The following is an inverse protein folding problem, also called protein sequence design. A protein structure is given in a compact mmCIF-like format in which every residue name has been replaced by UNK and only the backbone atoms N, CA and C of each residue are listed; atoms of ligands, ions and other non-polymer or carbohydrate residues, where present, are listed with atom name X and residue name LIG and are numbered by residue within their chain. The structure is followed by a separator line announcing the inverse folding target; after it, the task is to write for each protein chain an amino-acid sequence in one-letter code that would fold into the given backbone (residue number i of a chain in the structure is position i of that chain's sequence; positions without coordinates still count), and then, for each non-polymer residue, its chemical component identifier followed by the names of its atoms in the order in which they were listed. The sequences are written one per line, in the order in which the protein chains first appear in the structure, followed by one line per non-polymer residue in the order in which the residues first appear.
data_IF_765858347918
#
_entry.id   IF_765858347918
#
_cell.length_a   1.000
_cell.length_b   1.000
_cell.length_c   1.000
_cell.angle_alpha   90.00
_cell.angle_beta   90.00
_cell.angle_gamma   90.00
#
_symmetry.space_group_name_H-M   'P 1'
#
loop_
_entity.id
_entity.type
_entity.pdbx_description
1 polymer ?
#
# COMPACT_ATOMS: atom_id res chain seq x y z
N UNK A 1 21.35 11.91 -17.88
CA UNK A 1 20.58 10.84 -19.05
C UNK A 1 19.52 11.31 -19.54
N UNK A 2 19.23 11.61 -20.29
CA UNK A 2 17.74 11.80 -21.08
C UNK A 2 16.91 11.31 -20.84
N UNK A 3 15.98 11.36 -20.03
CA UNK A 3 15.29 10.61 -19.86
C UNK A 3 14.28 10.19 -21.22
N UNK A 4 13.79 9.23 -21.77
CA UNK A 4 13.31 9.03 -23.14
C UNK A 4 11.62 8.91 -22.11
N UNK A 5 10.83 9.38 -22.83
CA UNK A 5 9.46 9.72 -22.25
C UNK A 5 8.90 8.13 -22.00
N UNK A 6 9.53 7.36 -22.66
CA UNK A 6 8.67 5.64 -22.72
C UNK A 6 9.11 4.68 -21.71
N UNK A 7 9.97 5.61 -20.90
CA UNK A 7 10.77 4.90 -19.38
C UNK A 7 9.50 5.45 -18.62
N UNK A 8 9.01 6.37 -18.73
CA UNK A 8 8.62 7.22 -17.35
C UNK A 8 6.86 6.86 -17.44
N UNK A 9 6.29 6.41 -18.66
CA UNK A 9 5.31 5.71 -19.15
C UNK A 9 4.63 4.51 -19.20
N UNK A 10 5.93 3.15 -18.85
CA UNK A 10 5.81 2.12 -19.10
C UNK A 10 5.77 1.34 -20.33
N UNK A 11 5.34 2.08 -21.39
CA UNK A 11 4.94 2.22 -22.55
C UNK A 11 5.53 0.29 -22.83
N UNK A 12 6.54 0.28 -22.99
CA UNK A 12 7.24 -1.68 -23.35
C UNK A 12 6.72 -2.66 -22.63
N UNK A 13 5.79 -2.12 -21.14
CA UNK A 13 5.52 -3.28 -20.37
C UNK A 13 3.57 -3.91 -21.33
N UNK A 14 3.41 -2.21 -21.80
CA UNK A 14 2.38 -2.48 -22.33
C UNK A 14 2.76 -3.47 -24.09
N UNK A 15 3.26 -3.05 -24.35
CA UNK A 15 3.70 -2.82 -25.96
C UNK A 15 3.85 -4.26 -26.30
N UNK A 16 4.62 -5.24 -24.93
CA UNK A 16 4.95 -6.49 -24.83
C UNK A 16 3.72 -6.78 -24.83
N UNK A 17 2.85 -7.33 -23.50
CA UNK A 17 1.93 -7.49 -23.39
C UNK A 17 0.53 -7.34 -24.14
N UNK A 18 1.15 -6.39 -25.14
CA UNK A 18 -0.37 -6.27 -26.07
C UNK A 18 0.56 -7.67 -27.44
N UNK A 19 1.33 -7.48 -27.82
CA UNK A 19 2.31 -8.24 -28.24
C UNK A 19 1.92 -9.50 -28.52
N UNK A 20 2.47 -10.23 -26.87
CA UNK A 20 2.20 -10.87 -26.43
C UNK A 20 0.66 -11.98 -26.78
N UNK A 21 -0.24 -11.18 -26.25
CA UNK A 21 -2.06 -11.57 -26.31
C UNK A 21 -2.20 -11.33 -28.16
N UNK A 22 -1.61 -10.36 -28.88
CA UNK A 22 -1.99 -10.52 -29.99
C UNK A 22 -1.91 -11.87 -30.92
N UNK A 23 -0.29 -12.23 -30.46
CA UNK A 23 0.40 -13.73 -31.13
C UNK A 23 -0.32 -15.06 -30.24
N UNK A 24 -0.77 -14.66 -29.35
CA UNK A 24 -1.85 -15.82 -28.34
C UNK A 24 -2.89 -15.62 -29.21
N UNK A 25 -3.88 -14.50 -29.32
CA UNK A 25 -4.98 -14.52 -30.32
C UNK A 25 -5.01 -14.97 -31.31
N UNK A 26 -3.60 -14.67 -32.14
CA UNK A 26 -3.46 -15.31 -33.63
C UNK A 26 -3.77 -16.72 -33.83
N UNK A 27 -3.11 -17.21 -32.82
CA UNK A 27 -3.08 -18.64 -32.89
C UNK A 27 -4.61 -19.21 -32.52
N UNK A 28 -5.59 -18.86 -32.04
CA UNK A 28 -7.15 -18.95 -31.98
C UNK A 28 -7.46 -18.91 -33.13
N UNK A 29 -7.33 -17.50 -33.68
CA UNK A 29 -7.82 -16.79 -34.61
C UNK A 29 -7.28 -16.15 -35.64
N UNK A 30 -6.17 -17.09 -37.01
CA UNK A 30 -5.38 -16.28 -37.92
C UNK A 30 -5.58 -15.33 -38.43
N UNK A 31 -7.17 -14.57 -38.49
CA UNK A 31 -8.16 -13.56 -39.14
C UNK A 31 -8.18 -12.15 -38.31
N UNK A 32 -7.31 -12.49 -37.13
CA UNK A 32 -7.14 -11.31 -36.14
C UNK A 32 -6.76 -9.95 -37.27
N UNK A 33 -6.74 -8.98 -37.06
CA UNK A 33 -6.59 -7.82 -37.89
C UNK A 33 -5.76 -7.23 -36.50
N UNK A 34 -4.27 -7.12 -36.93
CA UNK A 34 -3.63 -6.20 -35.25
C UNK A 34 -3.17 -4.95 -35.49
N UNK A 35 -3.61 -4.00 -35.96
CA UNK A 35 -4.16 -2.79 -36.24
C UNK A 35 -5.29 -2.12 -35.26
N UNK A 36 -6.46 -3.45 -35.27
CA UNK A 36 -7.60 -3.17 -34.71
C UNK A 36 -7.64 -4.32 -33.09
N UNK A 37 -6.87 -5.08 -33.08
CA UNK A 37 -6.45 -5.98 -31.82
C UNK A 37 -5.72 -4.64 -30.90
N UNK A 38 -4.58 -4.07 -31.54
CA UNK A 38 -3.72 -3.76 -30.64
C UNK A 38 -4.34 -1.64 -30.35
N UNK A 39 -5.23 -1.30 -31.45
CA UNK A 39 -6.20 -0.21 -31.07
C UNK A 39 -7.07 -0.35 -29.94
N UNK A 40 -7.70 -1.27 -30.09
CA UNK A 40 -8.71 -2.10 -29.00
C UNK A 40 -7.91 -2.42 -27.66
N UNK A 41 -6.66 -2.65 -27.46
CA UNK A 41 -5.79 -3.13 -25.94
C UNK A 41 -5.74 -1.73 -25.47
N UNK A 42 -4.69 -0.74 -26.68
CA UNK A 42 -4.44 0.61 -25.81
C UNK A 42 -5.64 1.43 -25.64
N UNK A 43 -6.90 1.20 -26.07
CA UNK A 43 -8.10 1.65 -25.96
C UNK A 43 -8.50 1.53 -24.65
N UNK A 44 -7.75 0.02 -23.82
CA UNK A 44 -8.64 -0.48 -22.52
C UNK A 44 -7.79 0.24 -21.72
N UNK A 45 -6.67 0.17 -21.67
CA UNK A 45 -5.02 0.40 -21.20
C UNK A 45 -5.63 2.01 -20.55
N UNK A 46 -5.55 2.94 -21.93
CA UNK A 46 -6.09 4.10 -21.65
C UNK A 46 -7.41 4.55 -20.81
N UNK A 47 -8.50 3.01 -20.53
CA UNK A 47 -9.57 3.79 -20.10
C UNK A 47 -9.20 2.60 -18.43
N UNK A 48 -8.09 2.03 -18.34
CA UNK A 48 -8.39 1.47 -17.17
C UNK A 48 -8.82 0.23 -16.82
N UNK A 49 -9.28 -0.55 -17.88
CA UNK A 49 -9.86 -1.59 -18.13
C UNK A 49 -9.05 -2.79 -17.96
N UNK A 50 -7.89 -2.83 -18.55
CA UNK A 50 -7.28 -4.11 -18.78
C UNK A 50 -6.54 -4.88 -17.82
N UNK A 51 -6.92 -4.62 -17.01
CA UNK A 51 -6.23 -5.21 -15.33
C UNK A 51 -7.42 -6.22 -14.68
N UNK A 52 -8.91 -6.40 -15.33
CA UNK A 52 -9.59 -7.28 -15.38
C UNK A 52 -8.76 -8.82 -15.94
N UNK A 53 -9.43 -9.73 -14.59
CA UNK A 53 -9.00 -10.85 -15.32
C UNK A 53 -7.40 -11.30 -15.15
N UNK A 54 -6.65 -10.95 -14.87
CA UNK A 54 -4.92 -10.39 -15.11
C UNK A 54 -4.49 -11.46 -13.81
N UNK A 55 -3.01 -11.82 -14.10
CA UNK A 55 -2.21 -11.91 -12.96
C UNK A 55 -2.23 -11.18 -12.50
N UNK A 56 -1.51 -11.64 -10.94
CA UNK A 56 -0.71 -10.23 -9.95
C UNK A 56 0.61 -9.81 -10.54
N UNK A 57 1.51 -10.17 -11.17
CA UNK A 57 2.59 -10.11 -11.60
C UNK A 57 2.16 -9.04 -12.62
N UNK A 58 1.41 -8.65 -13.34
CA UNK A 58 0.81 -7.51 -14.52
C UNK A 58 0.06 -6.33 -13.72
N UNK A 59 -1.01 -6.88 -12.55
CA UNK A 59 -1.59 -5.69 -11.96
C UNK A 59 -0.51 -5.13 -11.30
N UNK A 60 0.57 -5.28 -10.59
CA UNK A 60 1.50 -4.64 -9.78
C UNK A 60 2.81 -4.01 -10.57
N UNK A 61 2.87 -4.72 -11.79
CA UNK A 61 3.91 -4.10 -12.63
C UNK A 61 4.27 -2.33 -12.79
N UNK A 62 2.81 -2.11 -13.23
CA UNK A 62 3.20 -0.61 -12.70
C UNK A 62 2.14 0.52 -12.21
N UNK A 63 2.73 1.93 -11.87
CA UNK A 63 1.49 2.45 -10.86
C UNK A 63 0.31 2.87 -11.73
N UNK A 64 0.28 3.26 -13.18
CA UNK A 64 -1.02 2.64 -14.04
C UNK A 64 -1.99 1.49 -13.77
N UNK A 65 -1.29 0.27 -13.88
CA UNK A 65 -2.05 -0.82 -13.57
C UNK A 65 -2.09 -1.03 -11.90
N UNK A 66 -2.00 -0.41 -11.11
CA UNK A 66 -2.25 -0.79 -9.86
C UNK A 66 -3.11 0.45 -9.44
N UNK A 67 -3.54 1.41 -10.06
CA UNK A 67 -4.59 2.65 -10.12
C UNK A 67 -5.41 2.03 -10.45
N UNK A 68 -5.28 1.52 -11.87
CA UNK A 68 -6.58 0.96 -12.58
C UNK A 68 -7.17 -0.08 -11.99
N UNK A 69 -6.69 -1.08 -11.49
CA UNK A 69 -7.37 -2.14 -11.06
C UNK A 69 -7.89 -1.64 -9.45
N UNK A 70 -7.29 -0.63 -9.02
CA UNK A 70 -7.88 -0.08 -7.31
C UNK A 70 -9.56 0.21 -7.56
N UNK A 71 -9.20 0.77 -8.93
CA UNK A 71 -10.86 1.48 -9.53
C UNK A 71 -11.54 0.29 -9.94
N UNK A 72 -10.99 -0.66 -10.10
CA UNK A 72 -11.87 -1.70 -11.14
C UNK A 72 -12.70 -2.12 -9.63
N UNK A 73 -12.03 -2.43 -8.94
CA UNK A 73 -12.02 -3.18 -7.28
C UNK A 73 -12.96 -2.29 -6.61
N UNK A 74 -13.25 -1.54 -6.47
CA UNK A 74 -13.96 0.05 -6.06
C UNK A 74 -15.00 -0.04 -6.91
N UNK A 75 -15.51 0.08 -8.44
CA UNK A 75 -16.18 -0.06 -9.20
C UNK A 75 -17.28 -1.22 -9.18
N UNK A 76 -16.89 -2.61 -8.57
CA UNK A 76 -17.00 -4.00 -9.17
C UNK A 76 -17.84 -4.05 -8.07
N UNK A 77 -17.19 -3.32 -6.79
CA UNK A 77 -17.73 -3.89 -4.83
C UNK A 77 -18.72 -2.87 -4.52
N UNK A 78 -18.42 -1.99 -4.84
CA UNK A 78 -18.99 -0.34 -4.39
C UNK A 78 -20.46 -0.35 -3.79
N UNK A 79 -21.23 -1.42 -4.06
CA UNK A 79 -22.38 -1.87 -3.06
C UNK A 79 -22.37 -2.78 -2.26
N UNK A 80 -21.11 -3.59 -1.44
CA UNK A 80 -20.79 -4.25 -0.36
C UNK A 80 -20.71 -2.89 0.48
N UNK A 81 -20.04 -1.56 0.51
CA UNK A 81 -20.02 -0.57 1.20
C UNK A 81 -21.11 0.67 1.14
N UNK A 82 -22.41 0.18 0.42
CA UNK A 82 -23.75 1.10 0.43
C UNK A 82 -24.25 0.22 1.48
N UNK A 83 -24.40 -0.98 1.04
CA UNK A 83 -25.24 -2.29 1.84
C UNK A 83 -25.34 -2.25 3.58
N UNK A 84 -23.65 -1.42 4.05
CA UNK A 84 -22.86 -1.91 4.75
C UNK A 84 -22.57 -3.07 5.66
N UNK A 85 -22.45 -3.92 4.72
CA UNK A 85 -21.78 -4.96 4.94
C UNK A 85 -20.39 -4.90 5.88
N UNK A 86 -20.32 -5.87 6.64
CA UNK A 86 -18.71 -6.26 6.87
C UNK A 86 -18.24 -7.79 6.34
N UNK A 87 -16.85 -7.72 6.14
CA UNK A 87 -16.51 -8.65 5.65
C UNK A 87 -15.21 -8.68 6.34
N UNK A 88 -14.76 -10.14 6.63
CA UNK A 88 -13.38 -10.59 7.42
C UNK A 88 -12.23 -10.34 5.90
N UNK A 89 -10.80 -10.67 6.49
CA UNK A 89 -10.12 -10.78 5.22
C UNK A 89 -10.31 -11.98 3.99
N UNK A 90 -10.50 -13.02 4.49
CA UNK A 90 -10.91 -14.24 3.52
C UNK A 90 -11.70 -14.07 2.54
N UNK A 91 -13.07 -13.08 2.87
CA UNK A 91 -14.14 -12.68 2.11
C UNK A 91 -13.26 -11.44 1.29
N UNK A 92 -12.86 -10.73 1.45
CA UNK A 92 -11.94 -9.62 0.86
C UNK A 92 -10.76 -10.46 0.05
N UNK A 93 -10.33 -11.40 0.04
CA UNK A 93 -9.79 -12.38 -0.43
C UNK A 93 -10.10 -12.56 -1.86
N UNK A 94 -11.93 -13.29 -1.05
CA UNK A 94 -12.42 -13.62 -2.60
C UNK A 94 -13.29 -13.14 -3.12
N UNK A 95 -13.27 -11.24 -3.38
CA UNK A 95 -13.43 -10.73 -3.79
C UNK A 95 -11.94 -10.25 -4.79
N UNK A 96 -11.46 -9.85 -4.50
CA UNK A 96 -9.89 -10.16 -5.21
C UNK A 96 -9.46 -10.50 -6.53
N UNK A 97 -10.22 -11.91 -5.58
CA UNK A 97 -9.92 -13.37 -6.79
C UNK A 97 -10.68 -13.46 -7.47
N UNK A 98 -11.51 -12.81 -7.61
CA UNK A 98 -12.96 -12.60 -8.50
C UNK A 98 -12.50 -11.51 -9.74
N UNK A 99 -11.31 -10.80 -9.72
CA UNK A 99 -10.84 -9.93 -10.76
C UNK A 99 -9.50 -10.27 -10.92
N UNK A 100 -9.01 -11.40 -9.92
CA UNK A 100 -7.21 -11.36 -10.33
C UNK A 100 -6.96 -12.14 -9.49
N UNK A 101 -7.19 -13.78 -10.26
CA UNK A 101 -7.65 -15.07 -9.70
C UNK A 101 -6.03 -15.82 -8.61
N UNK A 102 -5.15 -15.41 -9.04
CA UNK A 102 -3.82 -15.69 -8.50
C UNK A 102 -3.37 -14.39 -7.19
N UNK A 103 -3.93 -13.21 -6.64
CA UNK A 103 -3.92 -12.52 -5.72
C UNK A 103 -3.77 -12.64 -4.59
N UNK A 104 -2.46 -12.04 -3.83
CA UNK A 104 -1.67 -12.83 -2.68
C UNK A 104 -2.18 -12.30 -1.54
N UNK A 105 -2.64 -13.60 -0.76
CA UNK A 105 -3.14 -13.75 0.65
C UNK A 105 -2.37 -12.78 1.04
N UNK A 106 -0.86 -12.49 1.25
CA UNK A 106 0.17 -11.87 1.95
C UNK A 106 -0.61 -10.28 2.24
N UNK A 107 -1.12 -9.81 0.75
CA UNK A 107 -1.24 -8.47 1.07
C UNK A 107 -2.10 -7.89 1.42
N UNK A 108 -3.31 -9.42 1.70
CA UNK A 108 -4.80 -8.55 1.91
C UNK A 108 -4.52 -9.18 3.57
N UNK A 109 -3.81 -9.73 4.10
CA UNK A 109 -3.43 -9.84 5.58
C UNK A 109 -2.49 -8.47 6.14
N UNK A 110 -1.55 -7.84 4.87
CA UNK A 110 -1.27 -6.69 5.50
C UNK A 110 -2.29 -5.34 5.52
N UNK A 111 -2.89 -5.63 4.58
CA UNK A 111 -3.78 -4.28 4.59
C UNK A 111 -4.79 -4.50 5.69
N UNK A 112 -4.98 -5.67 6.34
CA UNK A 112 -6.00 -6.06 7.19
C UNK A 112 -5.52 -5.23 8.68
N UNK A 113 -4.23 -5.77 8.67
CA UNK A 113 -3.37 -5.43 9.87
C UNK A 113 -2.94 -3.71 10.04
N UNK A 114 -3.69 -3.00 9.08
CA UNK A 114 -3.34 -1.65 8.88
C UNK A 114 -4.76 -0.76 9.39
N UNK A 115 -6.39 -1.88 9.46
CA UNK A 115 -7.70 -1.76 9.18
C UNK A 115 -7.63 -1.80 10.89
N UNK A 116 -6.95 -3.32 11.37
CA UNK A 116 -7.48 -4.14 12.59
C UNK A 116 -6.07 -4.59 13.29
N UNK A 117 -6.26 -4.34 14.67
CA UNK A 117 -5.02 -4.66 15.57
C UNK A 117 -4.54 -5.93 15.49
N UNK A 118 -3.62 -6.06 16.02
CA UNK A 118 -2.53 -7.57 15.38
C UNK A 118 -3.72 -9.11 16.21
N UNK A 119 -4.53 -8.71 17.04
CA UNK A 119 -5.30 -9.62 17.75
C UNK A 119 -6.71 -9.76 17.45
N UNK A 120 -6.93 -9.55 15.94
CA UNK A 120 -8.22 -8.78 15.54
C UNK A 120 -8.71 -9.47 14.13
N UNK A 121 -7.73 -10.14 13.62
CA UNK A 121 -7.51 -10.21 12.23
C UNK A 121 -8.69 -11.39 12.12
N UNK A 122 -9.38 -11.88 12.57
CA UNK A 122 -10.62 -12.63 12.39
C UNK A 122 -11.85 -11.53 12.53
N UNK A 123 -11.50 -10.22 12.91
CA UNK A 123 -12.63 -9.44 13.15
C UNK A 123 -13.47 -8.80 11.22
N UNK A 124 -14.26 -8.23 11.28
CA UNK A 124 -14.98 -7.72 10.43
C UNK A 124 -14.95 -6.25 9.84
N UNK A 125 -14.43 -5.79 8.84
CA UNK A 125 -13.97 -4.38 8.30
C UNK A 125 -15.18 -4.28 7.32
N UNK A 126 -15.46 -2.88 7.43
CA UNK A 126 -16.18 -2.12 6.54
C UNK A 126 -15.75 -1.97 4.82
N UNK A 127 -16.15 -2.11 3.75
CA UNK A 127 -15.30 -2.01 2.53
C UNK A 127 -14.49 -0.92 2.35
N UNK A 128 -15.10 0.12 3.24
CA UNK A 128 -14.12 1.76 2.63
C UNK A 128 -13.00 1.45 3.58
N UNK A 129 -12.81 1.27 4.93
CA UNK A 129 -11.77 1.33 5.24
C UNK A 129 -10.46 -0.22 5.12
N UNK A 130 -11.39 -1.25 4.26
CA UNK A 130 -10.54 -2.05 3.66
C UNK A 130 -9.88 -1.41 2.43
N UNK A 131 -10.82 -0.51 1.20
CA UNK A 131 -10.34 -0.02 0.30
C UNK A 131 -9.42 1.03 0.24
N UNK A 132 -9.16 1.81 1.35
CA UNK A 132 -8.54 2.80 1.81
C UNK A 132 -7.37 2.31 2.57
N UNK A 133 -7.09 1.53 2.99
CA UNK A 133 -5.77 0.58 3.48
C UNK A 133 -5.43 -0.36 2.16
N UNK A 134 -6.15 -0.82 1.33
CA UNK A 134 -5.45 -1.53 0.37
C UNK A 134 -5.25 -0.99 -0.52
N UNK A 135 -5.57 0.66 -0.98
CA UNK A 135 -4.98 1.45 -1.65
C UNK A 135 -3.67 1.93 -1.31
N UNK A 136 -3.62 1.93 0.19
CA UNK A 136 -2.45 2.40 0.76
C UNK A 136 -1.11 1.16 0.74
N UNK A 137 -1.31 0.36 0.49
CA UNK A 137 -0.82 -0.78 0.53
C UNK A 137 0.06 -1.36 -0.37
N UNK A 138 -1.12 -1.61 -1.74
CA UNK A 138 -1.14 -1.84 -3.01
C UNK A 138 -0.45 -0.92 -3.31
N UNK A 139 -0.44 0.18 -3.45
CA UNK A 139 -0.11 1.78 -4.47
C UNK A 139 1.45 1.98 -3.75
N UNK A 140 1.39 2.05 -2.75
CA UNK A 140 3.14 2.23 -2.53
C UNK A 140 4.17 1.01 -1.42
N UNK A 141 3.69 -0.40 -1.63
CA UNK A 141 4.08 -1.10 -1.43
C UNK A 141 5.87 -1.24 -1.41
N UNK A 142 6.52 -0.83 -2.09
CA UNK A 142 7.95 -0.88 -1.68
C UNK A 142 8.05 0.32 -0.69
N UNK A 143 7.44 1.16 -0.23
CA UNK A 143 7.58 2.49 0.11
C UNK A 143 7.21 1.71 2.22
N UNK A 144 6.33 0.97 2.07
CA UNK A 144 5.96 0.87 3.81
C UNK A 144 7.10 -0.49 3.83
N UNK A 145 7.11 -1.42 2.98
CA UNK A 145 8.01 -2.60 3.15
C UNK A 145 9.94 -1.69 3.89
N UNK A 146 10.26 -0.80 3.18
CA UNK A 146 11.56 -0.18 3.96
C UNK A 146 10.79 0.68 4.88
N UNK A 147 9.85 1.39 5.40
CA UNK A 147 9.42 2.21 6.14
C UNK A 147 9.36 1.36 7.23
N UNK A 148 8.91 -0.02 7.02
CA UNK A 148 8.80 -1.21 8.54
C UNK A 148 10.28 -1.57 8.98
N UNK A 149 10.85 -1.74 7.84
CA UNK A 149 12.39 -1.49 8.53
C UNK A 149 13.15 -0.85 9.39
N UNK A 150 12.86 0.30 9.22
CA UNK A 150 13.24 1.74 9.34
C UNK A 150 13.27 2.00 10.87
N UNK A 151 11.15 1.54 10.99
CA UNK A 151 10.65 1.64 12.32
C UNK A 151 11.38 0.90 12.81
N UNK A 152 11.30 -0.35 12.63
CA UNK A 152 12.15 -1.85 13.51
C UNK A 152 13.49 -1.47 13.78
N UNK A 153 14.52 -0.59 12.92
CA UNK A 153 15.78 0.08 13.52
C UNK A 153 15.90 1.03 14.10
N UNK A 154 14.73 1.83 14.25
CA UNK A 154 14.50 2.66 15.40
C UNK A 154 14.23 2.36 16.78
N UNK A 155 13.39 1.31 16.57
CA UNK A 155 13.15 0.70 17.89
C UNK A 155 14.02 -0.71 18.56
N UNK A 156 14.90 -0.95 17.44
CA UNK A 156 16.24 -1.59 18.15
C UNK A 156 17.24 -0.84 18.71
N UNK A 157 17.50 -0.05 18.14
CA UNK A 157 18.53 0.61 18.50
C UNK A 157 18.22 1.80 19.89
N UNK A 158 16.81 2.07 19.85
CA UNK A 158 16.21 2.62 20.95
C UNK A 158 16.19 1.78 22.50
N UNK A 159 16.18 0.45 21.96
CA UNK A 159 15.80 -0.58 23.56
C UNK A 159 17.49 -1.23 23.85
N UNK A 160 18.09 -1.38 22.81
CA UNK A 160 19.76 -1.40 22.68
C UNK A 160 20.46 -0.37 23.65
N UNK A 161 19.98 1.14 24.00
CA UNK A 161 20.88 1.95 24.59
C UNK A 161 20.11 1.91 25.87
N UNK A 162 18.68 1.01 26.72
CA UNK A 162 18.41 0.59 27.45
C UNK A 162 19.15 -0.28 28.48
N UNK A 163 19.34 -1.50 27.85
CA UNK A 163 20.07 -2.28 27.99
C UNK A 163 21.50 -2.15 28.78
N UNK A 164 22.36 -1.23 28.57
CA UNK A 164 23.25 -0.73 28.40
C UNK A 164 22.80 0.08 30.08
N UNK A 165 23.84 -0.15 31.03
CA UNK A 165 23.93 0.53 32.27
C UNK A 165 22.58 0.07 33.31
N UNK A 166 22.40 -0.85 33.65
CA UNK A 166 22.78 -1.23 35.55
C UNK A 166 23.84 -1.60 36.38
N UNK A 167 23.96 -0.64 36.70
CA UNK A 167 24.68 -0.30 37.83
C UNK A 167 23.48 0.02 39.39
N UNK A 168 23.61 -0.74 40.30
CA UNK A 168 23.00 -0.72 41.28
C UNK A 168 24.12 0.83 42.36
N UNK A 169 23.09 1.97 42.01
CA UNK A 169 23.66 2.52 42.88
C UNK A 169 22.48 3.26 43.44
N UNK A 170 22.20 2.73 44.70
CA UNK A 170 21.06 3.22 46.08
C UNK A 170 20.98 4.61 46.19
N UNK A 171 19.76 5.44 45.62
CA UNK A 171 19.50 6.83 46.10
C UNK A 171 17.99 7.16 45.66
N UNK A 172 17.18 6.83 46.79
CA UNK A 172 16.01 7.07 46.81
C UNK A 172 15.44 9.02 46.63
N UNK A 173 14.94 9.01 45.30
CA UNK A 173 13.78 10.51 45.35
C UNK A 173 12.64 10.33 44.44
N UNK A 174 11.64 10.80 45.16
CA UNK A 174 9.96 10.85 45.06
C UNK A 174 9.92 11.08 43.70
N UNK A 175 8.47 10.32 43.25
CA UNK A 175 7.46 10.54 42.55
C UNK A 175 7.66 11.59 41.68
N UNK A 176 6.97 11.52 40.36
CA UNK A 176 6.71 12.24 38.95
C UNK A 176 5.60 10.59 38.77
N UNK A 177 4.26 11.39 38.83
CA UNK A 177 3.11 10.46 38.23
C UNK A 177 3.59 10.06 36.79
N UNK A 178 3.61 8.53 35.91
CA UNK A 178 3.81 8.14 34.81
C UNK A 178 2.50 8.77 34.14
N UNK A 179 3.18 9.88 33.18
CA UNK A 179 2.47 10.33 32.28
C UNK A 179 1.27 8.69 30.98
N UNK A 180 -0.16 9.32 31.21
CA UNK A 180 -0.54 8.08 30.50
C UNK A 180 0.14 7.35 29.08
N UNK A 181 0.45 5.77 29.50
CA UNK A 181 0.68 4.71 29.24
C UNK A 181 0.92 5.04 27.83
N UNK A 182 2.68 5.41 27.51
CA UNK A 182 3.34 5.36 26.01
C UNK A 182 3.26 4.03 25.80
N UNK A 183 2.65 3.25 24.56
CA UNK A 183 2.63 2.08 23.88
C UNK A 183 3.70 1.48 23.91
N UNK A 184 4.55 0.37 24.47
CA UNK A 184 5.49 -0.41 24.53
C UNK A 184 6.37 -0.16 22.78
N UNK A 185 5.48 -0.31 21.76
CA UNK A 185 5.67 -0.24 20.55
C UNK A 185 5.60 0.64 20.25
N UNK A 186 6.49 2.06 20.52
CA UNK A 186 6.09 3.32 19.57
C UNK A 186 7.85 3.83 19.35
N UNK A 187 7.57 4.91 18.22
CA UNK A 187 9.04 5.94 18.67
C UNK A 187 8.93 7.39 18.53
N UNK A 188 9.95 8.03 18.11
CA UNK A 188 9.69 9.16 18.31
C UNK A 188 9.58 9.75 16.76
N UNK A 189 8.47 10.48 16.75
CA UNK A 189 7.86 11.06 15.45
C UNK A 189 9.11 11.54 14.57
N UNK A 190 9.47 12.27 14.88
CA UNK A 190 10.49 13.66 14.04
C UNK A 190 11.58 12.61 13.99
N UNK A 191 12.09 11.94 14.79
CA UNK A 191 13.36 10.64 14.24
C UNK A 191 12.78 9.99 13.03
N UNK A 192 11.55 9.22 13.01
CA UNK A 192 11.04 8.56 12.14
C UNK A 192 10.35 9.36 11.22
N UNK A 193 10.12 10.73 10.97
CA UNK A 193 9.85 11.38 10.09
C UNK A 193 10.92 11.76 9.11
N UNK A 194 12.18 11.78 9.74
CA UNK A 194 13.79 12.22 8.77
C UNK A 194 14.33 10.82 8.35
N UNK A 195 14.25 10.08 8.70
CA UNK A 195 14.46 8.68 8.03
C UNK A 195 13.62 8.46 7.05
N UNK A 196 12.39 8.44 7.15
CA UNK A 196 10.84 8.35 6.04
C UNK A 196 11.50 9.37 5.19
N UNK A 197 12.11 10.25 5.22
CA UNK A 197 12.05 11.63 4.06
C UNK A 197 13.48 11.22 3.36
N UNK A 198 13.94 10.72 4.23
CA UNK A 198 14.98 10.18 3.50
C UNK A 198 15.45 8.98 2.34
N UNK A 199 14.24 8.25 2.76
CA UNK A 199 13.35 7.32 1.97
C UNK A 199 13.04 7.75 0.55
N UNK A 200 12.61 8.35 0.82
CA UNK A 200 11.73 8.69 -0.54
C UNK A 200 12.78 9.48 -1.55
N UNK A 201 13.66 10.26 -0.56
CA UNK A 201 14.91 10.79 -1.47
C UNK A 201 15.67 10.00 -2.29
N UNK A 202 15.95 8.85 -1.59
CA UNK A 202 16.59 7.92 -1.84
C UNK A 202 16.55 6.88 -3.18
N UNK A 203 15.00 6.34 -2.96
CA UNK A 203 14.20 5.48 -3.82
C UNK A 203 13.14 5.86 -4.81
N UNK A 204 13.31 5.79 -5.87
CA UNK A 204 12.47 5.83 -6.69
C UNK A 204 11.09 5.05 -7.32
N UNK A 205 10.64 4.51 -5.39
CA UNK A 205 8.91 4.01 -5.33
C UNK A 205 8.54 4.96 -5.42
N UNK A 206 7.02 4.64 -5.74
CA UNK A 206 6.04 5.44 -5.44
C UNK A 206 5.73 6.03 -3.87
N UNK A 207 5.80 7.10 -3.56
CA UNK A 207 5.48 7.11 -2.14
C UNK A 207 4.50 8.23 -1.81
N UNK A 208 3.61 7.77 -0.53
CA UNK A 208 2.80 9.61 -0.49
C UNK A 208 3.56 11.08 -0.27
N UNK A 209 2.88 11.87 -0.32
CA UNK A 209 3.64 13.37 -0.27
C UNK A 209 4.41 14.16 0.63
N UNK A 210 5.48 14.13 0.82
CA UNK A 210 6.37 14.44 1.60
C UNK A 210 5.50 15.44 2.70
N UNK A 211 4.78 16.36 2.45
CA UNK A 211 3.83 17.31 3.40
C UNK A 211 2.87 16.62 3.90
N UNK A 212 2.21 15.53 3.43
CA UNK A 212 1.17 14.56 4.25
C UNK A 212 1.84 13.74 5.09
N UNK A 213 3.37 13.10 4.68
CA UNK A 213 3.86 12.44 5.90
C UNK A 213 4.58 13.18 6.92
N UNK A 214 4.63 14.29 7.12
CA UNK A 214 5.21 15.32 7.65
C UNK A 214 4.10 15.74 8.57
N UNK A 215 2.78 16.07 8.11
CA UNK A 215 1.38 16.38 9.11
C UNK A 215 1.00 15.44 9.96
N UNK A 216 1.13 14.44 9.49
CA UNK A 216 0.69 13.32 10.39
C UNK A 216 1.69 12.75 11.39
N UNK A 217 3.13 12.63 11.06
CA UNK A 217 4.35 12.37 12.29
C UNK A 217 4.25 13.90 13.00
N UNK A 218 4.03 14.86 12.59
CA UNK A 218 4.04 15.57 13.44
C UNK A 218 3.11 16.08 14.52
N UNK A 219 1.89 15.28 14.04
CA UNK A 219 0.84 14.98 14.89
C UNK A 219 0.74 14.89 16.77
N UNK A 220 1.68 14.00 16.48
CA UNK A 220 2.04 13.19 18.13
C UNK A 220 3.79 13.01 18.23
N UNK A 221 3.80 13.37 19.41
CA UNK A 221 4.93 12.95 19.76
C UNK A 221 5.62 11.66 19.65
N UNK A 222 5.06 10.94 19.94
CA UNK A 222 5.33 9.15 19.32
C UNK A 222 4.14 8.63 18.89
N UNK A 223 4.80 7.81 18.15
CA UNK A 223 3.96 6.85 17.43
C UNK A 223 4.10 5.97 16.75
N UNK A 224 3.09 4.47 16.36
CA UNK A 224 3.23 3.31 16.64
C UNK A 224 3.55 3.27 15.16
N UNK A 225 3.84 1.87 14.14
CA UNK A 225 4.12 1.78 12.98
C UNK A 225 2.44 1.90 11.99
N UNK A 226 1.83 0.88 12.80
CA UNK A 226 0.29 0.63 12.16
C UNK A 226 -0.47 1.68 12.85
N UNK A 227 0.01 2.73 13.89
CA UNK A 227 -1.04 4.14 13.95
C UNK A 227 -0.87 4.79 12.97
N UNK A 228 0.70 5.19 12.34
CA UNK A 228 1.14 6.03 11.22
C UNK A 228 0.38 5.72 10.02
N UNK A 229 0.37 4.25 9.58
CA UNK A 229 -0.18 3.41 8.37
C UNK A 229 -2.22 3.67 8.19
N UNK A 230 -2.60 3.44 9.53
CA UNK A 230 -4.00 4.27 9.91
C UNK A 230 -4.43 5.46 9.50
N UNK A 231 -3.96 6.62 9.87
CA UNK A 231 -3.86 7.72 9.80
C UNK A 231 -3.82 8.05 8.07
N UNK A 232 -2.39 7.16 7.51
CA UNK A 232 -2.79 7.60 5.98
C UNK A 232 -3.75 7.10 5.32
N UNK A 233 -4.24 6.01 5.86
CA UNK A 233 -5.35 4.87 5.21
C UNK A 233 -6.55 6.37 5.55
N UNK A 234 -6.40 6.77 6.35
CA UNK A 234 -7.81 8.13 6.48
C UNK A 234 -7.43 9.40 5.90
N UNK A 235 -6.04 9.47 5.57
CA UNK A 235 -5.72 11.18 5.00
C UNK A 235 -6.76 11.04 3.81
N UNK A 236 -7.93 12.35 3.77
CA UNK A 236 -8.46 12.82 2.48
C UNK A 236 -7.68 12.84 1.43
N UNK A 237 -6.45 13.57 1.18
CA UNK A 237 -5.83 13.80 0.12
C UNK A 237 -4.95 12.54 -0.54
N UNK A 238 -4.51 11.43 0.49
CA UNK A 238 -4.20 9.74 -0.41
C UNK A 238 -4.87 9.41 -1.16
N UNK A 239 -6.77 9.62 -0.17
CA UNK A 239 -7.83 9.02 -1.04
C UNK A 239 -8.13 9.36 -2.33
N UNK A 240 -8.06 10.93 -2.54
CA UNK A 240 -7.86 11.85 -3.54
C UNK A 240 -7.20 11.47 -4.92
N UNK A 241 -6.04 10.86 -4.07
CA UNK A 241 -5.09 10.93 -5.31
C UNK A 241 -4.53 9.47 -5.78
N UNK A 242 -5.17 8.44 -5.14
CA UNK A 242 -4.91 7.03 -6.08
C UNK A 242 -6.67 6.79 -6.18
N UNK A 243 -6.84 5.86 -7.21
CA UNK A 243 -8.03 5.84 -7.56
C UNK A 243 -8.99 6.08 -8.45
N UNK A 244 -9.02 7.94 -8.82
CA UNK A 244 -10.39 8.50 -9.43
C UNK A 244 -10.09 8.45 -10.14
#
# INVERSE_FOLDING_TARGET
PVFSPTARHHVITYLEDAVSQLLEHKEENPRVNPAKFLSDYFTSVHRGNHTLFREYEYIKATPHNRTAFIRIFWKCFRQVGKSGDLLNAKEYQSLLCLLCPDFPLELVQKTARIVLMDDAMDCLMSFTDFLFAFQLQFYYDGHFVHGAEIYTNIMSATRGSRDAVVVPSVSRTKGKPPQLSDGPDSVESTQFFEAVKMLCETFQFSHPPVDILRGILMSAPRVSFYGFLMALAKHEGINSAVGK
#
